data_IF_206428282300
#
_entry.id   IF_206428282300
#
_cell.length_a   1.000
_cell.length_b   1.000
_cell.length_c   1.000
_cell.angle_alpha   90.00
_cell.angle_beta   90.00
_cell.angle_gamma   90.00
#
_symmetry.space_group_name_H-M   'P 1'
#
loop_
_entity.id
_entity.type
_entity.pdbx_description
1 polymer ?
#
# COMPACT_ATOMS: atom_id res chain seq x y z
N UNK A 1 -47.99 -21.55 -30.37
CA UNK A 1 -46.96 -20.72 -30.39
C UNK A 1 -47.26 -19.44 -30.48
N UNK A 2 -46.77 -18.32 -29.84
CA UNK A 2 -45.64 -18.70 -29.08
C UNK A 2 -45.70 -16.94 -27.69
N UNK A 3 -45.87 -16.95 -26.64
CA UNK A 3 -44.54 -17.15 -25.89
C UNK A 3 -44.09 -16.05 -25.52
N UNK A 4 -44.50 -15.50 -24.83
CA UNK A 4 -44.18 -13.87 -24.67
C UNK A 4 -43.92 -13.34 -22.90
N UNK A 5 -42.83 -13.40 -23.11
CA UNK A 5 -42.00 -13.31 -21.55
C UNK A 5 -42.86 -12.24 -20.19
N UNK A 6 -43.22 -12.67 -19.36
CA UNK A 6 -43.35 -11.46 -18.39
C UNK A 6 -42.07 -11.19 -17.76
N UNK A 7 -41.74 -9.80 -18.27
CA UNK A 7 -40.29 -8.81 -17.55
C UNK A 7 -40.71 -9.04 -15.82
N UNK A 8 -40.44 -9.83 -15.29
CA UNK A 8 -40.03 -9.48 -13.57
C UNK A 8 -39.24 -8.04 -13.51
N UNK A 9 -40.13 -7.25 -13.35
CA UNK A 9 -39.19 -5.63 -12.25
C UNK A 9 -38.55 -6.11 -11.19
N UNK A 10 -37.17 -6.62 -10.91
CA UNK A 10 -36.71 -6.72 -10.16
C UNK A 10 -36.59 -5.26 -8.98
N UNK A 11 -37.55 -5.39 -8.16
CA UNK A 11 -37.63 -4.34 -6.74
C UNK A 11 -36.22 -4.48 -6.41
N UNK A 12 -35.68 -2.81 -6.35
CA UNK A 12 -34.59 -2.86 -5.18
C UNK A 12 -35.08 -2.75 -4.06
N UNK A 13 -34.10 -3.75 -3.06
CA UNK A 13 -34.80 -3.42 -1.38
C UNK A 13 -34.64 -2.06 -1.36
N UNK A 14 -35.64 -1.49 -0.85
CA UNK A 14 -35.42 -0.06 0.28
C UNK A 14 -34.60 -0.20 1.46
N UNK A 15 -33.60 0.91 1.17
CA UNK A 15 -32.60 1.04 2.13
C UNK A 15 -32.85 1.94 3.28
N UNK A 16 -33.81 0.75 4.39
CA UNK A 16 -34.38 1.62 5.47
C UNK A 16 -33.28 1.81 6.44
N UNK A 17 -33.56 3.44 6.85
CA UNK A 17 -32.26 4.47 7.25
C UNK A 17 -32.52 3.67 9.08
N UNK A 18 -31.79 2.72 9.57
CA UNK A 18 -31.35 2.49 11.33
C UNK A 18 -30.42 3.57 11.33
N UNK A 19 -30.44 4.35 12.04
CA UNK A 19 -29.35 5.22 12.67
C UNK A 19 -29.02 4.36 13.83
N UNK A 20 -28.27 3.48 13.79
CA UNK A 20 -27.45 2.89 14.86
C UNK A 20 -26.55 4.21 15.50
N UNK A 21 -27.13 4.23 16.92
CA UNK A 21 -26.52 5.13 17.83
C UNK A 21 -25.33 5.78 17.25
N UNK A 22 -25.41 7.31 17.67
CA UNK A 22 -23.64 8.02 18.12
C UNK A 22 -23.37 7.92 19.15
N UNK A 23 -22.48 6.49 19.20
CA UNK A 23 -21.48 6.18 20.40
C UNK A 23 -20.43 7.81 19.90
N UNK A 24 -20.57 8.57 21.30
CA UNK A 24 -19.77 9.78 21.43
C UNK A 24 -18.30 9.89 21.16
N UNK A 25 -17.69 10.63 20.06
CA UNK A 25 -16.19 9.91 20.73
C UNK A 25 -15.82 10.00 21.83
N UNK A 26 -15.40 9.37 22.43
CA UNK A 26 -14.47 8.71 23.39
C UNK A 26 -13.50 9.43 23.51
N UNK A 27 -13.37 11.13 24.17
CA UNK A 27 -11.99 11.79 24.03
C UNK A 27 -10.76 11.04 23.75
N UNK A 28 -10.22 10.70 23.25
CA UNK A 28 -9.36 9.61 22.54
C UNK A 28 -7.77 10.28 23.65
N UNK A 29 -7.91 9.73 24.61
CA UNK A 29 -6.51 9.67 25.82
C UNK A 29 -5.72 9.67 24.03
N UNK A 30 -4.88 10.42 24.11
CA UNK A 30 -3.66 10.67 22.81
C UNK A 30 -2.91 9.70 23.47
N UNK A 31 -2.59 8.64 22.76
CA UNK A 31 -1.44 7.58 23.41
C UNK A 31 -0.28 8.68 23.08
N UNK A 32 0.34 9.43 24.21
CA UNK A 32 1.57 9.71 24.11
C UNK A 32 2.75 9.16 23.29
N UNK A 33 3.41 9.61 22.16
CA UNK A 33 4.62 8.99 22.21
C UNK A 33 5.64 9.79 22.48
N UNK A 34 6.37 8.38 23.50
CA UNK A 34 7.35 9.31 24.07
C UNK A 34 9.03 9.02 23.68
N UNK A 35 9.08 8.34 22.68
CA UNK A 35 10.55 7.70 21.75
C UNK A 35 10.50 6.91 20.44
N UNK A 36 10.90 7.65 19.60
CA UNK A 36 11.16 7.38 18.26
C UNK A 36 12.05 7.14 17.98
N UNK A 37 13.17 5.88 17.34
CA UNK A 37 14.54 5.84 17.07
C UNK A 37 14.80 4.78 15.95
N UNK A 38 15.68 4.86 15.75
CA UNK A 38 16.22 3.02 14.86
C UNK A 38 17.30 2.35 15.60
N UNK A 39 16.97 0.86 15.17
CA UNK A 39 17.22 0.14 16.33
C UNK A 39 18.99 -0.40 16.06
N UNK A 40 19.58 -0.82 16.92
CA UNK A 40 20.82 -0.49 16.23
C UNK A 40 21.38 -1.89 15.45
N UNK A 41 21.76 -1.91 14.42
CA UNK A 41 22.30 -2.93 13.41
C UNK A 41 20.85 -3.62 12.35
N UNK A 42 20.05 -2.87 12.65
CA UNK A 42 19.06 -2.75 11.48
C UNK A 42 18.85 -1.14 10.68
N UNK A 43 19.09 -1.20 9.44
CA UNK A 43 18.99 0.16 8.96
C UNK A 43 17.98 0.82 8.20
N UNK A 44 16.79 -0.18 8.40
CA UNK A 44 15.43 0.17 8.33
C UNK A 44 14.71 -0.34 9.16
N UNK A 45 14.34 -0.47 10.20
CA UNK A 45 13.60 -0.57 11.41
C UNK A 45 13.44 0.32 12.38
N UNK A 46 12.72 1.28 12.57
CA UNK A 46 12.20 2.08 13.43
C UNK A 46 11.26 1.64 14.28
N UNK A 47 11.95 1.81 15.52
CA UNK A 47 11.01 1.90 16.82
C UNK A 47 10.23 2.83 17.39
N UNK A 48 8.90 2.79 17.62
CA UNK A 48 8.07 3.71 18.42
C UNK A 48 7.40 3.04 19.76
N UNK A 49 7.84 3.91 20.97
CA UNK A 49 7.39 3.84 22.10
C UNK A 49 6.20 4.44 22.41
N UNK A 50 4.90 3.71 22.44
CA UNK A 50 3.41 4.50 22.88
C UNK A 50 3.37 4.42 24.26
N UNK A 51 3.32 5.08 25.33
CA UNK A 51 2.78 5.16 26.54
C UNK A 51 0.86 4.92 26.38
N UNK A 52 0.67 4.40 27.23
CA UNK A 52 -0.98 3.64 27.31
C UNK A 52 -1.77 4.78 28.30
N UNK A 53 -1.93 5.51 27.58
CA UNK A 53 -3.12 7.23 28.88
C UNK A 53 -3.72 6.01 29.61
N UNK A 54 -3.33 6.10 30.96
CA UNK A 54 -4.44 5.72 31.65
C UNK A 54 -3.30 4.73 32.46
N UNK A 55 -2.86 3.52 32.19
CA UNK A 55 -1.76 2.88 33.01
C UNK A 55 -0.71 2.94 33.00
N UNK A 56 -0.11 3.90 32.04
CA UNK A 56 1.48 4.16 32.12
C UNK A 56 2.15 3.11 31.32
N UNK A 57 1.54 1.92 31.10
CA UNK A 57 1.89 0.98 30.29
C UNK A 57 2.95 1.53 29.29
N UNK A 58 4.10 0.77 28.65
CA UNK A 58 5.06 1.73 27.69
C UNK A 58 5.38 0.33 26.78
N UNK A 59 3.99 0.42 25.23
CA UNK A 59 4.43 -0.13 24.38
C UNK A 59 5.30 -0.34 23.25
N UNK A 60 6.19 -0.92 23.17
CA UNK A 60 7.27 -0.54 22.39
C UNK A 60 6.79 -1.30 20.69
N UNK A 61 5.96 -0.25 19.35
CA UNK A 61 6.31 -1.44 18.23
C UNK A 61 7.45 -0.70 17.30
N UNK A 62 7.35 -1.47 16.34
CA UNK A 62 8.05 -2.17 15.37
C UNK A 62 7.90 -1.68 13.60
N UNK A 63 8.20 -0.67 13.25
CA UNK A 63 8.19 -0.32 11.39
C UNK A 63 8.61 -0.56 10.85
N UNK A 64 8.91 -1.54 9.66
CA UNK A 64 10.34 -1.10 8.54
C UNK A 64 9.69 0.28 8.08
N UNK A 65 10.75 0.75 7.73
CA UNK A 65 10.83 1.98 6.93
C UNK A 65 12.54 2.05 5.69
N UNK A 66 11.73 2.47 4.56
CA UNK A 66 12.76 2.21 3.64
C UNK A 66 12.49 3.39 2.82
N UNK A 67 13.53 4.26 2.15
CA UNK A 67 13.36 5.01 0.80
C UNK A 67 14.13 4.88 0.08
N UNK A 68 13.34 4.43 -0.99
CA UNK A 68 13.39 4.03 -2.67
C UNK A 68 13.28 4.89 -3.63
N UNK A 69 14.03 5.19 -4.82
CA UNK A 69 14.13 6.31 -5.47
C UNK A 69 12.90 5.83 -6.67
N UNK A 70 12.74 6.85 -6.94
CA UNK A 70 11.43 6.91 -8.12
C UNK A 70 10.21 7.62 -8.08
N UNK A 71 10.32 8.09 -6.56
CA UNK A 71 8.92 8.64 -6.44
C UNK A 71 8.69 10.30 -7.36
N UNK A 72 7.79 10.54 -6.91
CA UNK A 72 7.16 11.98 -7.53
C UNK A 72 8.59 12.94 -7.50
N UNK A 73 8.72 13.06 -6.38
CA UNK A 73 9.75 13.75 -5.99
C UNK A 73 11.31 13.40 -5.84
N UNK A 74 11.52 12.53 -7.18
CA UNK A 74 13.19 11.62 -6.96
C UNK A 74 13.09 10.23 -5.80
N UNK A 75 12.06 10.52 -4.85
CA UNK A 75 12.10 9.64 -3.38
C UNK A 75 10.99 8.97 -3.23
N UNK A 76 10.60 7.93 -2.89
CA UNK A 76 9.83 7.20 -2.37
C UNK A 76 9.74 6.85 -0.69
N UNK A 77 9.28 6.95 0.44
CA UNK A 77 9.58 6.43 1.14
C UNK A 77 8.07 4.97 0.91
N UNK A 78 8.75 3.86 1.63
CA UNK A 78 7.89 2.92 1.71
C UNK A 78 7.67 2.59 3.23
N UNK A 79 6.82 2.29 4.22
CA UNK A 79 6.51 2.16 5.20
C UNK A 79 6.09 0.88 5.34
N UNK A 80 6.30 -0.32 6.23
CA UNK A 80 5.44 -1.81 6.15
C UNK A 80 4.39 -1.61 7.63
N UNK A 81 4.02 -2.41 7.86
CA UNK A 81 2.64 -2.57 9.24
C UNK A 81 3.51 -2.12 11.09
N UNK A 82 2.57 -1.16 11.41
CA UNK A 82 3.20 -1.31 12.68
C UNK A 82 3.03 -2.25 13.55
N UNK A 83 4.33 -3.10 14.02
CA UNK A 83 3.89 -4.24 14.53
C UNK A 83 4.41 -4.25 16.09
N UNK A 84 4.07 -4.95 17.14
CA UNK A 84 4.95 -5.11 18.41
C UNK A 84 5.80 -6.38 18.03
N UNK A 85 6.08 -7.08 17.42
CA UNK A 85 6.47 -8.10 17.22
C UNK A 85 7.97 -7.89 15.88
N UNK A 86 9.43 -7.84 16.61
CA UNK A 86 10.54 -7.44 15.90
C UNK A 86 10.84 -8.21 14.65
N UNK A 87 10.25 -9.68 14.79
CA UNK A 87 10.53 -10.65 13.82
C UNK A 87 9.38 -10.45 12.82
N UNK A 88 8.46 -10.09 12.78
CA UNK A 88 7.58 -9.35 11.81
C UNK A 88 8.02 -8.41 11.25
N UNK A 89 8.39 -7.62 11.92
CA UNK A 89 9.30 -6.20 11.07
C UNK A 89 10.36 -6.35 10.29
N UNK A 90 11.35 -7.25 10.49
CA UNK A 90 12.40 -8.34 9.79
C UNK A 90 12.37 -8.63 8.68
N UNK A 91 10.76 -9.63 8.97
CA UNK A 91 10.15 -10.47 7.70
C UNK A 91 9.63 -10.04 6.76
N UNK A 92 9.11 -8.48 7.07
CA UNK A 92 8.19 -7.25 6.16
C UNK A 92 9.35 -6.86 5.53
N UNK A 93 10.39 -6.57 6.21
CA UNK A 93 11.95 -6.00 5.62
C UNK A 93 12.27 -6.70 4.46
N UNK A 94 12.47 -7.93 4.75
CA UNK A 94 13.07 -8.92 4.03
C UNK A 94 11.99 -9.18 2.65
N UNK A 95 10.45 -8.88 2.88
CA UNK A 95 9.85 -9.36 1.71
C UNK A 95 10.00 -8.34 0.54
N UNK A 96 10.12 -6.89 1.20
CA UNK A 96 9.72 -5.64 1.10
C UNK A 96 11.41 -5.63 -0.24
N UNK A 97 12.53 -6.26 0.40
CA UNK A 97 13.52 -6.19 -0.03
C UNK A 97 13.74 -7.11 -1.28
N UNK A 98 13.26 -8.14 -1.37
CA UNK A 98 13.16 -9.33 -2.52
C UNK A 98 12.17 -8.78 -3.07
N UNK A 99 11.17 -8.04 -3.19
CA UNK A 99 10.37 -7.40 -4.06
C UNK A 99 11.01 -6.94 -5.31
N UNK A 100 11.82 -5.77 -3.92
CA UNK A 100 12.59 -4.45 -5.24
C UNK A 100 13.04 -5.04 -6.03
N UNK A 101 13.92 -6.11 -5.74
CA UNK A 101 15.23 -6.59 -6.84
C UNK A 101 14.08 -7.47 -7.71
N UNK A 102 13.37 -7.94 -7.57
CA UNK A 102 12.78 -8.85 -8.46
C UNK A 102 12.11 -7.53 -9.80
N UNK A 103 11.88 -6.40 -9.07
CA UNK A 103 11.00 -5.41 -9.68
C UNK A 103 12.33 -4.59 -10.54
N UNK A 104 13.76 -4.29 -10.54
CA UNK A 104 14.63 -4.32 -10.65
C UNK A 104 14.74 -5.06 -12.08
N UNK A 105 15.10 -6.33 -11.43
CA UNK A 105 15.52 -7.49 -12.92
C UNK A 105 14.91 -7.88 -13.99
N UNK A 106 12.79 -6.92 -13.29
CA UNK A 106 12.15 -7.09 -14.11
C UNK A 106 12.51 -6.05 -15.14
N UNK A 107 12.71 -4.60 -14.83
CA UNK A 107 12.94 -3.23 -15.47
C UNK A 107 14.18 -3.22 -16.59
N UNK A 108 15.37 -4.16 -16.17
CA UNK A 108 16.34 -4.31 -16.81
C UNK A 108 16.09 -5.35 -17.86
N UNK A 109 15.01 -6.71 -17.91
CA UNK A 109 14.77 -7.10 -18.91
C UNK A 109 14.05 -6.15 -19.76
N UNK A 110 12.94 -5.23 -19.30
CA UNK A 110 12.07 -4.53 -20.22
C UNK A 110 12.59 -4.17 -21.10
N UNK A 111 14.28 -2.95 -20.64
CA UNK A 111 14.39 -2.21 -20.90
C UNK A 111 15.63 -2.69 -22.21
N UNK A 112 16.43 -4.09 -22.06
CA UNK A 112 17.07 -4.89 -22.77
C UNK A 112 15.76 -5.18 -24.15
N UNK A 113 14.38 -5.62 -23.82
CA UNK A 113 13.83 -5.69 -24.71
C UNK A 113 12.87 -4.65 -25.87
N UNK A 114 13.03 -3.63 -25.19
CA UNK A 114 12.78 -2.09 -25.79
C UNK A 114 14.08 -1.48 -26.94
N UNK A 115 15.12 -1.89 -26.15
CA UNK A 115 16.07 -1.17 -26.71
C UNK A 115 16.66 -1.88 -28.30
N UNK A 116 15.93 -3.33 -28.54
CA UNK A 116 15.74 -4.02 -29.85
C UNK A 116 14.73 -4.10 -30.63
N UNK A 117 14.16 -3.71 -29.79
CA UNK A 117 12.36 -3.65 -30.82
C UNK A 117 11.88 -1.77 -31.42
N UNK A 118 12.91 -0.85 -31.15
CA UNK A 118 12.84 0.49 -31.19
C UNK A 118 13.72 0.13 -33.27
N UNK A 119 14.28 -0.31 -33.44
CA UNK A 119 14.91 -0.32 -34.76
C UNK A 119 13.91 -1.15 -35.46
N UNK A 120 12.49 -1.39 -35.70
CA UNK A 120 11.48 -2.39 -36.34
C UNK A 120 10.40 -1.69 -36.78
N UNK A 121 10.38 -0.33 -36.95
CA UNK A 121 8.73 0.11 -37.02
C UNK A 121 9.17 1.72 -38.09
N UNK A 122 8.78 0.85 -39.46
CA UNK A 122 8.61 1.77 -40.83
C UNK A 122 7.28 2.47 -40.60
N UNK A 123 7.14 3.59 -39.95
CA UNK A 123 5.99 4.34 -40.11
C UNK A 123 5.29 4.44 -41.51
N UNK A 124 4.63 3.82 -41.88
CA UNK A 124 3.33 3.70 -42.78
C UNK A 124 2.10 3.68 -42.57
N UNK A 125 1.92 4.75 -43.07
CA UNK A 125 0.30 5.70 -42.31
C UNK A 125 -0.25 5.60 -43.52
N UNK A 126 -1.43 5.50 -44.11
CA UNK A 126 -1.92 4.99 -45.26
C UNK A 126 -2.63 6.61 -44.96
N UNK A 127 -2.43 7.42 -45.98
CA UNK A 127 -2.64 8.81 -46.47
C UNK A 127 -4.75 8.51 -47.40
N UNK A 128 -5.37 8.41 -46.46
CA UNK A 128 -6.70 8.12 -47.53
C UNK A 128 -7.12 9.48 -47.81
N UNK A 129 -6.85 9.66 -48.96
CA UNK A 129 -7.66 10.59 -49.66
C UNK A 129 -9.25 10.10 -50.02
N UNK A 130 -10.57 10.93 -49.85
CA UNK A 130 -11.42 10.55 -50.27
C UNK A 130 -11.93 12.02 -49.94
#
# INVERSE_FOLDING_TARGET
GVGGGQRARAACPAWDGRSAGASRPATGAMAMVRGTGRLQGEDHIIFLDKVRAGDGTLTRMYQFSMEVTGGPNGMRRLKGKMTTNLEQAKKDRDLCLKTLQQAEERMERSFATAALSNESSPNVSPKSTR
#
